data_IF_330403495433
#
_entry.id   IF_330403495433
#
_cell.length_a   1.000
_cell.length_b   1.000
_cell.length_c   1.000
_cell.angle_alpha   90.00
_cell.angle_beta   90.00
_cell.angle_gamma   90.00
#
_symmetry.space_group_name_H-M   'P 1'
#
loop_
_entity.id
_entity.type
_entity.pdbx_description
1 polymer ?
#
# COMPACT_ATOMS: atom_id res chain seq x y z
N UNK A 1 9.22 11.47 -22.53
CA UNK A 1 8.56 11.75 -21.75
C UNK A 1 6.93 11.89 -21.96
N UNK A 2 6.78 12.75 -22.62
CA UNK A 2 5.04 12.78 -22.84
C UNK A 2 3.89 11.72 -22.50
N UNK A 3 4.68 10.48 -23.82
CA UNK A 3 3.82 9.50 -23.77
C UNK A 3 3.58 8.54 -22.68
N UNK A 4 4.86 8.61 -21.42
CA UNK A 4 4.37 7.88 -19.96
C UNK A 4 3.43 8.82 -19.27
N UNK A 5 3.57 10.33 -19.53
CA UNK A 5 2.49 11.27 -18.72
C UNK A 5 1.20 10.80 -19.23
N UNK A 6 0.44 10.64 -20.49
CA UNK A 6 -0.21 9.82 -20.77
C UNK A 6 -1.30 8.41 -20.13
N UNK A 7 -0.35 7.96 -20.23
CA UNK A 7 -0.67 6.70 -19.53
C UNK A 7 -0.62 6.31 -18.12
N UNK A 8 -0.09 7.36 -17.44
CA UNK A 8 -0.10 7.08 -16.09
C UNK A 8 -1.46 8.45 -16.11
N UNK A 9 -1.81 8.92 -16.48
CA UNK A 9 -3.21 9.34 -16.78
C UNK A 9 -4.35 8.78 -16.44
N UNK A 10 -3.73 8.03 -17.67
CA UNK A 10 -5.27 7.13 -18.14
C UNK A 10 -4.95 5.84 -16.96
N UNK A 11 -4.40 5.57 -17.01
CA UNK A 11 -4.33 4.59 -15.69
C UNK A 11 -4.96 4.64 -14.58
N UNK A 12 -4.27 5.90 -13.76
CA UNK A 12 -5.16 6.52 -12.68
C UNK A 12 -6.53 6.84 -12.92
N UNK A 13 -7.05 7.47 -14.15
CA UNK A 13 -8.35 7.52 -13.92
C UNK A 13 -8.94 6.17 -14.10
N UNK A 14 -8.63 5.11 -14.82
CA UNK A 14 -9.36 3.95 -15.05
C UNK A 14 -10.02 3.23 -13.77
N UNK A 15 -8.68 3.56 -12.92
CA UNK A 15 -8.39 2.95 -11.40
C UNK A 15 -9.68 3.38 -10.55
N UNK A 16 -9.60 4.82 -10.60
CA UNK A 16 -10.63 6.08 -10.22
C UNK A 16 -11.75 5.64 -10.49
N UNK A 17 -12.43 5.29 -11.61
CA UNK A 17 -13.31 4.86 -11.95
C UNK A 17 -13.92 3.76 -11.76
N UNK A 18 -13.26 2.94 -11.48
CA UNK A 18 -13.55 1.63 -11.08
C UNK A 18 -13.58 1.44 -9.59
N UNK A 19 -12.87 2.32 -9.15
CA UNK A 19 -13.14 2.42 -7.37
C UNK A 19 -14.61 2.84 -7.23
N UNK A 20 -14.74 4.05 -7.97
CA UNK A 20 -16.07 4.46 -7.49
C UNK A 20 -17.67 4.31 -8.32
N UNK A 21 -17.38 3.20 -9.20
CA UNK A 21 -18.13 2.10 -9.89
C UNK A 21 -18.54 0.89 -8.84
N UNK A 22 -17.56 0.51 -8.53
CA UNK A 22 -17.69 -0.90 -7.64
C UNK A 22 -17.92 -0.07 -5.46
N UNK A 23 -17.47 0.57 -5.78
CA UNK A 23 -17.78 1.66 -4.17
C UNK A 23 -19.09 1.97 -4.36
N UNK A 24 -19.49 2.88 -4.85
CA UNK A 24 -20.28 3.84 -4.98
C UNK A 24 -21.90 3.40 -4.28
N UNK A 25 -21.75 2.15 -3.74
CA UNK A 25 -23.39 1.86 -3.06
C UNK A 25 -22.16 0.52 -1.53
N UNK A 26 -21.05 1.15 -1.03
CA UNK A 26 -20.33 1.16 -0.06
C UNK A 26 -20.38 1.45 1.47
N UNK A 27 -20.68 1.21 2.13
CA UNK A 27 -21.57 1.69 3.90
C UNK A 27 -20.01 2.00 4.29
N UNK A 28 -18.95 1.27 3.13
CA UNK A 28 -17.31 1.09 4.09
C UNK A 28 -17.01 2.05 3.54
N UNK A 29 -16.17 3.60 4.32
CA UNK A 29 -15.62 4.73 3.83
C UNK A 29 -14.25 4.04 3.02
N UNK A 30 -13.94 4.25 1.58
CA UNK A 30 -12.77 4.31 0.29
C UNK A 30 -11.97 5.41 0.48
N UNK A 31 -10.93 5.03 0.57
CA UNK A 31 -9.55 5.97 0.02
C UNK A 31 -9.07 5.54 -1.10
N UNK A 32 -8.93 6.34 -2.12
CA UNK A 32 -7.93 5.74 -3.18
C UNK A 32 -6.73 6.54 -3.28
N UNK A 33 -5.75 6.19 -2.97
CA UNK A 33 -4.12 6.74 -2.41
C UNK A 33 -3.64 5.93 -3.64
N UNK A 34 -2.92 7.20 -3.42
CA UNK A 34 -1.31 7.14 -4.51
C UNK A 34 -0.35 6.90 -3.65
N UNK A 35 0.25 5.40 -3.60
CA UNK A 35 1.55 5.32 -2.44
C UNK A 35 3.03 5.41 -3.83
N UNK A 36 4.02 6.01 -2.84
CA UNK A 36 5.03 6.13 -3.20
C UNK A 36 5.12 7.16 -4.27
N UNK A 37 4.68 8.14 -4.49
CA UNK A 37 4.53 9.27 -5.43
C UNK A 37 6.22 9.43 -5.66
N UNK A 38 6.53 9.64 -7.18
CA UNK A 38 7.82 9.99 -7.30
C UNK A 38 8.36 11.39 -7.07
N UNK A 39 7.20 12.17 -7.86
CA UNK A 39 7.88 13.73 -8.01
C UNK A 39 6.24 14.29 -7.87
N UNK A 40 6.26 15.34 -7.97
CA UNK A 40 5.51 16.10 -8.44
C UNK A 40 4.63 16.03 -9.07
N UNK A 41 4.75 15.87 -10.61
CA UNK A 41 3.33 15.33 -11.60
C UNK A 41 2.90 13.89 -11.44
N UNK A 42 3.48 13.13 -10.64
CA UNK A 42 2.74 11.83 -10.87
C UNK A 42 1.62 11.94 -9.43
N UNK A 43 2.18 12.65 -8.46
CA UNK A 43 0.71 13.48 -7.62
C UNK A 43 -0.12 14.09 -8.45
N UNK A 44 -0.04 15.00 -9.14
CA UNK A 44 -0.93 15.78 -10.14
C UNK A 44 -1.92 14.83 -11.09
N UNK A 45 -0.95 13.29 -11.63
CA UNK A 45 -1.82 12.64 -12.27
C UNK A 45 -2.53 11.86 -11.81
N UNK A 46 -2.42 11.67 -10.49
CA UNK A 46 -3.43 10.27 -9.36
C UNK A 46 -4.25 11.49 -9.47
N UNK A 47 -3.76 12.67 -8.73
CA UNK A 47 -5.37 13.85 -8.04
C UNK A 47 -6.29 14.36 -9.31
N UNK A 48 -5.63 14.40 -10.26
CA UNK A 48 -6.70 14.97 -11.99
C UNK A 48 -7.32 13.70 -12.27
N UNK A 49 -6.47 12.31 -11.82
CA UNK A 49 -7.19 11.15 -12.37
C UNK A 49 -8.29 10.55 -11.38
N UNK A 50 -8.54 11.34 -9.94
CA UNK A 50 -9.37 10.86 -9.17
C UNK A 50 -9.24 10.87 -7.93
N UNK A 51 -8.02 10.63 -7.60
CA UNK A 51 -7.74 9.86 -6.04
C UNK A 51 -7.79 10.82 -5.00
N UNK A 52 -8.50 10.25 -4.10
CA UNK A 52 -8.52 11.37 -2.89
C UNK A 52 -7.54 11.00 -1.86
N UNK A 53 -6.46 10.56 -2.01
CA UNK A 53 -5.26 10.85 -1.18
C UNK A 53 -4.34 10.54 -2.00
N UNK A 54 -3.15 11.46 -1.85
CA UNK A 54 -1.48 11.12 -2.38
C UNK A 54 -0.66 10.80 -1.33
N UNK A 55 0.79 10.23 -2.02
CA UNK A 55 2.15 10.33 -0.85
C UNK A 55 2.91 10.74 -1.98
N UNK A 56 3.71 12.05 -1.56
CA UNK A 56 4.76 12.33 -2.11
C UNK A 56 6.04 11.49 -1.25
N UNK A 57 7.30 10.69 -1.90
CA UNK A 57 8.43 10.03 -0.93
C UNK A 57 9.32 11.01 -1.91
N UNK A 58 9.83 12.20 -0.79
CA UNK A 58 10.88 12.89 -0.89
C UNK A 58 11.98 11.98 -0.19
N UNK A 59 12.31 11.09 0.87
CA UNK A 59 12.99 10.81 1.44
C UNK A 59 14.37 9.96 1.31
N UNK A 60 14.62 10.35 -0.03
CA UNK A 60 15.97 10.20 -0.65
C UNK A 60 16.50 11.78 -0.41
N UNK A 61 15.90 13.02 -0.29
CA UNK A 61 16.64 14.04 -0.58
C UNK A 61 16.52 14.88 0.37
N UNK A 62 17.41 15.36 0.52
CA UNK A 62 18.09 15.92 2.25
C UNK A 62 16.80 17.18 2.68
N UNK A 63 17.02 16.91 3.86
CA UNK A 63 15.99 17.48 4.52
C UNK A 63 14.95 18.62 4.25
N UNK A 64 15.38 19.84 3.80
CA UNK A 64 14.73 20.59 2.73
C UNK A 64 14.26 20.90 1.55
N UNK A 65 14.80 20.15 1.25
CA UNK A 65 14.23 19.72 -0.51
C UNK A 65 13.21 18.63 -0.26
N UNK A 66 13.30 17.68 0.69
CA UNK A 66 11.78 16.84 0.97
C UNK A 66 10.18 18.18 1.71
N UNK A 67 11.33 18.95 2.46
CA UNK A 67 9.84 19.51 2.92
C UNK A 67 9.28 20.50 1.47
N UNK A 68 10.18 21.08 0.73
CA UNK A 68 10.23 22.41 -1.02
C UNK A 68 9.08 21.28 -1.11
N UNK A 69 9.76 20.33 -1.95
CA UNK A 69 8.47 19.04 -2.75
C UNK A 69 7.19 18.58 -2.02
N UNK A 70 7.30 18.33 -0.75
CA UNK A 70 6.10 17.83 -0.45
C UNK A 70 5.24 18.92 0.24
N UNK A 71 5.75 20.17 0.57
CA UNK A 71 4.76 21.65 0.39
C UNK A 71 4.11 21.90 -0.92
N UNK A 72 4.79 21.97 -1.81
CA UNK A 72 4.45 22.02 -3.11
C UNK A 72 3.37 21.20 -3.74
N UNK A 73 3.25 19.88 -3.38
CA UNK A 73 2.51 18.80 -2.98
C UNK A 73 0.78 18.90 -2.74
N UNK A 74 1.45 19.59 -1.17
CA UNK A 74 0.19 19.71 -0.53
C UNK A 74 -0.51 20.95 -0.52
N UNK A 75 0.02 22.18 -1.42
CA UNK A 75 -0.43 23.47 -1.78
C UNK A 75 -1.50 22.79 -2.77
N UNK A 76 -0.91 21.95 -3.82
CA UNK A 76 -2.02 21.39 -5.35
C UNK A 76 -3.37 20.25 -4.48
N UNK A 77 -2.98 19.44 -3.39
CA UNK A 77 -3.39 18.99 -3.21
C UNK A 77 -4.17 19.03 -2.80
N UNK A 78 -4.58 20.02 -1.26
CA UNK A 78 -5.46 20.76 -0.24
C UNK A 78 -6.56 21.30 -1.15
N UNK A 79 -5.93 22.59 -2.39
CA UNK A 79 -6.57 23.55 -3.30
C UNK A 79 -7.62 22.40 -3.58
N UNK A 80 -7.76 21.13 -3.68
CA UNK A 80 -8.88 20.12 -4.23
C UNK A 80 -9.24 19.13 -3.34
N UNK A 81 -8.95 19.10 -2.06
CA UNK A 81 -9.57 18.31 -1.23
C UNK A 81 -9.22 17.39 -0.39
N UNK A 82 -7.71 16.99 -1.41
CA UNK A 82 -6.92 15.70 -1.44
C UNK A 82 -5.74 15.61 -0.45
N UNK A 83 -6.20 14.92 0.60
CA UNK A 83 -5.57 14.67 1.55
C UNK A 83 -3.90 14.40 1.25
N UNK A 84 -2.55 14.67 1.63
CA UNK A 84 -0.93 14.60 1.48
C UNK A 84 -0.07 13.59 2.67
N UNK A 85 0.42 12.59 2.34
CA UNK A 85 1.39 11.65 3.11
C UNK A 85 2.43 12.16 2.76
N UNK A 86 3.36 12.11 3.56
CA UNK A 86 4.88 12.38 3.00
C UNK A 86 5.63 11.02 3.84
N UNK A 87 7.42 11.61 3.35
CA UNK A 87 7.89 10.48 4.13
C UNK A 87 9.37 10.68 4.74
N UNK A 88 9.93 10.68 6.01
CA UNK A 88 10.70 11.11 6.46
C UNK A 88 11.48 9.97 6.95
N UNK A 89 12.73 9.94 6.67
CA UNK A 89 13.64 8.47 7.20
C UNK A 89 13.61 7.60 5.81
N UNK A 90 14.59 6.60 6.02
CA UNK A 90 14.62 6.09 4.40
C UNK A 90 14.38 4.36 5.05
N UNK A 91 13.73 3.83 4.73
CA UNK A 91 13.46 2.01 4.82
C UNK A 91 14.07 1.36 3.88
N UNK A 92 15.09 0.39 4.06
CA UNK A 92 15.60 -0.38 3.61
C UNK A 92 14.78 -1.63 2.92
N UNK A 93 15.40 -2.41 1.65
CA UNK A 93 14.49 -2.90 1.03
C UNK A 93 14.26 -2.95 -0.47
N UNK A 94 13.27 -3.70 -0.81
CA UNK A 94 12.83 -3.26 -2.17
C UNK A 94 11.12 -3.10 -2.08
N UNK A 95 10.25 -2.01 -2.78
CA UNK A 95 9.31 -1.96 -3.02
C UNK A 95 9.08 -1.24 -4.18
N UNK A 96 8.39 -2.18 -5.33
CA UNK A 96 8.09 -1.60 -6.75
C UNK A 96 9.41 -0.39 -7.14
N UNK A 97 9.49 0.51 -7.24
CA UNK A 97 10.70 1.13 -7.23
C UNK A 97 11.42 1.98 -6.54
N UNK A 98 11.29 1.56 -5.15
CA UNK A 98 11.79 2.37 -4.00
C UNK A 98 12.73 1.31 -3.89
N UNK A 99 14.10 1.56 -3.70
CA UNK A 99 15.32 1.11 -3.04
C UNK A 99 16.51 1.48 -2.08
N UNK A 100 16.43 1.08 -0.81
CA UNK A 100 17.58 1.22 -0.53
C UNK A 100 18.40 -0.22 0.28
N UNK A 101 19.29 0.33 0.41
CA UNK A 101 20.84 -1.22 0.79
C UNK A 101 20.25 -0.65 2.53
N UNK A 102 19.43 0.52 3.30
CA UNK A 102 20.33 0.66 4.70
C UNK A 102 18.75 1.79 4.91
N UNK A 103 18.72 1.57 6.67
CA UNK A 103 17.53 2.47 6.99
C UNK A 103 18.39 3.12 7.71
N UNK A 104 17.44 4.48 7.80
CA UNK A 104 17.96 5.90 8.52
C UNK A 104 16.81 5.90 8.87
N UNK A 105 16.61 5.96 10.55
CA UNK A 105 15.82 6.00 11.38
C UNK A 105 15.46 7.42 11.46
N UNK A 106 13.92 7.96 11.55
CA UNK A 106 13.48 9.50 11.60
C UNK A 106 13.82 10.37 13.05
N UNK A 107 14.16 10.94 13.08
CA UNK A 107 14.42 11.71 13.93
C UNK A 107 12.91 12.42 14.71
N UNK A 108 12.47 12.77 15.79
CA UNK A 108 11.32 13.36 16.27
C UNK A 108 11.12 14.24 16.14
N UNK A 109 12.58 15.58 16.33
CA UNK A 109 12.26 16.71 15.74
C UNK A 109 11.69 16.91 14.53
N UNK A 110 12.61 16.04 13.65
CA UNK A 110 12.45 16.68 12.09
C UNK A 110 11.16 16.65 11.70
N UNK A 111 10.55 15.13 12.15
CA UNK A 111 9.02 14.94 12.12
C UNK A 111 8.24 16.08 12.14
N UNK A 112 8.17 16.39 13.51
CA UNK A 112 7.88 17.48 14.34
C UNK A 112 7.78 18.84 13.41
N UNK A 113 9.05 18.90 12.94
CA UNK A 113 9.60 20.76 11.72
C UNK A 113 8.61 20.34 10.28
N UNK A 114 8.64 19.07 10.25
CA UNK A 114 8.25 18.72 8.88
C UNK A 114 6.46 18.50 8.71
N UNK A 115 6.26 18.21 9.83
CA UNK A 115 4.48 18.54 9.60
C UNK A 115 4.11 20.14 9.90
N UNK A 116 4.78 20.90 10.54
CA UNK A 116 5.06 22.40 10.61
C UNK A 116 5.31 23.29 9.05
N UNK A 117 6.55 22.37 8.67
CA UNK A 117 6.70 23.10 7.52
C UNK A 117 5.91 22.59 5.99
N UNK A 118 5.06 21.68 6.35
CA UNK A 118 4.83 21.59 4.93
C UNK A 118 3.21 21.31 4.89
N UNK A 119 2.22 21.18 5.87
CA UNK A 119 1.27 20.99 6.48
C UNK A 119 0.89 19.88 5.75
N UNK A 120 2.03 18.87 5.91
CA UNK A 120 1.10 17.29 5.46
C UNK A 120 0.08 16.71 6.30
N UNK A 121 -0.81 15.79 5.82
CA UNK A 121 -1.59 15.43 6.69
C UNK A 121 -0.79 14.11 7.29
N UNK A 122 -0.51 13.41 6.74
CA UNK A 122 0.40 11.81 7.41
C UNK A 122 1.59 12.05 6.86
N UNK A 123 2.34 11.37 7.88
CA UNK A 123 4.01 11.36 7.77
C UNK A 123 4.34 9.68 7.81
N UNK A 124 4.90 9.44 6.90
CA UNK A 124 5.56 7.49 6.81
C UNK A 124 6.66 8.01 7.57
N UNK A 125 6.80 7.10 8.79
CA UNK A 125 8.06 7.47 9.62
C UNK A 125 8.96 6.11 9.80
N UNK A 126 10.21 6.18 9.74
CA UNK A 126 11.21 4.96 9.74
C UNK A 126 11.66 4.43 11.32
N UNK A 127 11.07 3.35 11.52
CA UNK A 127 11.30 3.05 13.27
C UNK A 127 11.69 1.68 13.44
N UNK A 128 12.01 1.08 12.27
CA UNK A 128 12.78 -0.76 12.72
C UNK A 128 12.26 -1.48 11.41
N UNK A 129 10.85 -0.33 10.51
CA UNK A 129 10.25 -1.63 9.10
C UNK A 129 10.89 -1.12 8.22
N UNK A 130 11.09 -2.18 7.25
CA UNK A 130 11.61 -2.90 6.21
C UNK A 130 11.13 -2.76 4.80
N UNK A 131 10.89 -2.38 3.88
CA UNK A 131 10.37 -2.87 2.78
C UNK A 131 10.39 -4.52 2.27
N UNK A 132 9.90 -5.47 1.43
CA UNK A 132 9.90 -6.16 0.79
C UNK A 132 9.72 -7.76 2.08
N UNK A 133 10.20 -8.96 1.39
CA UNK A 133 9.36 -9.98 2.18
C UNK A 133 10.63 -10.78 3.10
N UNK A 134 11.99 -10.26 3.24
CA UNK A 134 13.28 -10.49 3.90
C UNK A 134 13.90 -9.57 4.74
N UNK A 135 12.71 -9.90 5.73
CA UNK A 135 12.84 -8.28 6.96
C UNK A 135 13.99 -8.96 8.09
N UNK A 136 14.38 -10.18 7.80
CA UNK A 136 15.11 -10.95 9.33
C UNK A 136 14.06 -11.44 10.06
N UNK A 137 14.44 -12.12 11.22
CA UNK A 137 13.60 -12.72 11.69
C UNK A 137 13.91 -11.78 13.36
N UNK A 138 12.43 -12.24 13.99
CA UNK A 138 12.32 -11.10 15.28
C UNK A 138 12.87 -9.86 15.27
N UNK A 139 12.16 -8.92 14.00
CA UNK A 139 12.01 -7.67 13.54
C UNK A 139 11.19 -6.71 14.90
N UNK A 140 12.65 -5.80 16.07
CA UNK A 140 11.81 -4.97 16.98
C UNK A 140 11.35 -3.57 16.27
N UNK A 141 10.11 -2.84 16.47
CA UNK A 141 10.02 -2.08 15.93
C UNK A 141 10.18 -0.63 17.67
N UNK A 142 10.91 0.10 17.18
CA UNK A 142 11.41 1.32 17.58
C UNK A 142 10.43 2.35 18.03
N UNK A 143 9.68 1.26 18.53
CA UNK A 143 7.99 2.28 18.78
C UNK A 143 8.42 3.59 19.65
N UNK A 144 9.80 3.90 20.68
CA UNK A 144 9.87 5.19 21.25
C UNK A 144 9.74 6.29 19.98
N UNK A 145 10.35 5.88 18.74
CA UNK A 145 10.75 7.43 17.97
C UNK A 145 8.70 7.97 17.69
N UNK A 146 8.25 6.40 17.32
CA UNK A 146 6.59 7.01 17.66
C UNK A 146 5.78 7.72 18.63
N UNK A 147 6.41 7.40 19.72
CA UNK A 147 5.74 7.88 20.75
C UNK A 147 6.63 9.54 20.99
N UNK A 148 8.05 9.74 20.99
CA UNK A 148 8.56 10.80 20.52
C UNK A 148 7.34 11.84 20.05
N UNK A 149 7.17 11.38 18.51
CA UNK A 149 6.62 12.54 17.67
C UNK A 149 5.50 12.73 18.02
N UNK A 150 4.52 11.87 18.72
CA UNK A 150 3.21 12.32 18.94
C UNK A 150 3.11 12.81 20.04
N UNK A 151 4.03 12.75 21.11
CA UNK A 151 4.02 13.23 22.28
C UNK A 151 4.18 15.02 21.86
N UNK A 152 5.29 15.08 21.28
CA UNK A 152 5.63 16.59 20.84
C UNK A 152 4.96 17.34 20.07
N UNK A 153 3.94 16.32 18.61
CA UNK A 153 3.10 16.97 18.03
C UNK A 153 1.48 17.28 19.01
N UNK A 154 1.00 16.14 19.98
CA UNK A 154 0.05 16.61 21.13
C UNK A 154 0.43 17.84 21.64
N UNK A 155 1.12 18.34 22.45
CA UNK A 155 2.26 19.26 23.16
C UNK A 155 2.10 20.59 22.14
N UNK A 156 2.36 20.41 20.63
CA UNK A 156 1.73 21.57 19.93
C UNK A 156 0.82 21.90 19.19
N UNK A 157 -0.03 21.03 19.84
CA UNK A 157 -1.85 21.05 18.68
C UNK A 157 -1.29 20.75 17.55
N UNK A 158 -0.30 19.76 17.01
CA UNK A 158 -0.15 19.42 15.46
C UNK A 158 -0.96 18.31 15.19
N UNK A 159 -1.97 18.09 14.06
CA UNK A 159 -3.01 16.99 13.36
C UNK A 159 -2.08 16.69 12.55
N UNK A 160 -2.26 15.08 11.90
CA UNK A 160 -1.51 14.38 11.53
C UNK A 160 -1.30 13.07 11.66
N UNK A 161 -1.51 11.83 10.90
CA UNK A 161 -1.16 10.58 11.54
C UNK A 161 0.22 10.21 11.18
N UNK A 162 0.73 8.90 12.09
CA UNK A 162 1.96 8.57 11.38
C UNK A 162 1.58 7.26 10.87
N UNK A 163 2.47 7.30 9.32
CA UNK A 163 2.11 5.82 8.96
C UNK A 163 3.62 4.76 9.19
N UNK A 164 3.04 3.68 9.17
CA UNK A 164 3.96 2.13 9.32
C UNK A 164 4.15 1.87 7.55
N UNK A 165 5.10 1.79 6.97
CA UNK A 165 5.46 1.44 5.66
C UNK A 165 6.33 -0.03 5.91
N UNK A 166 6.23 -0.69 4.95
CA UNK A 166 7.16 -1.89 5.16
C UNK A 166 6.39 -3.04 6.10
N UNK A 167 5.70 -3.07 6.85
CA UNK A 167 4.60 -3.50 7.49
C UNK A 167 4.37 -4.97 7.37
N UNK A 168 4.46 -5.25 6.29
CA UNK A 168 3.68 -6.83 5.50
C UNK A 168 4.30 -7.63 6.74
N UNK A 169 2.85 -8.79 6.98
CA UNK A 169 3.68 -9.85 8.27
C UNK A 169 4.37 -10.55 7.25
N UNK A 170 4.12 -11.52 6.19
CA UNK A 170 4.42 -12.64 5.95
C UNK A 170 4.26 -13.94 6.23
N UNK A 171 2.80 -13.90 6.75
CA UNK A 171 2.40 -15.13 7.71
C UNK A 171 2.86 -16.95 6.76
N UNK A 172 3.15 -16.70 7.84
CA UNK A 172 4.17 -18.23 7.81
C UNK A 172 3.34 -19.02 7.05
N UNK A 173 1.93 -19.44 7.72
CA UNK A 173 0.84 -20.55 7.16
C UNK A 173 0.79 -20.13 5.69
N UNK A 174 1.06 -19.50 5.00
CA UNK A 174 0.89 -18.86 3.71
C UNK A 174 1.88 -19.48 2.81
N UNK A 175 3.31 -19.39 3.33
CA UNK A 175 4.35 -19.31 2.69
C UNK A 175 4.63 -21.00 2.83
N UNK A 176 4.25 -21.91 4.38
CA UNK A 176 3.91 -23.32 3.78
C UNK A 176 3.06 -23.36 2.98
N UNK A 177 1.69 -22.98 2.88
CA UNK A 177 0.89 -23.35 1.90
C UNK A 177 1.89 -23.72 0.49
N UNK A 178 2.11 -22.36 0.28
CA UNK A 178 2.96 -22.40 -0.89
C UNK A 178 4.00 -23.00 -1.08
N UNK A 179 4.68 -23.34 -0.41
CA UNK A 179 5.93 -24.14 -0.37
C UNK A 179 5.53 -26.12 -0.64
N UNK A 180 4.35 -26.06 0.19
CA UNK A 180 3.55 -27.39 0.14
C UNK A 180 2.85 -28.00 -1.63
N UNK A 181 2.67 -26.41 -2.04
CA UNK A 181 1.90 -26.45 -3.18
C UNK A 181 3.07 -26.29 -4.60
N UNK A 182 4.37 -27.03 -4.38
CA UNK A 182 5.58 -26.81 -5.09
C UNK A 182 6.10 -25.72 -5.22
N UNK A 183 6.44 -24.56 -4.23
CA UNK A 183 6.78 -23.44 -4.10
C UNK A 183 8.15 -23.76 -3.22
N UNK A 184 8.66 -23.16 -3.97
CA UNK A 184 10.42 -22.73 -3.14
C UNK A 184 10.55 -21.53 -2.66
N UNK A 185 10.17 -20.82 -1.96
CA UNK A 185 10.02 -19.95 -1.00
C UNK A 185 11.17 -20.08 0.21
N UNK A 186 12.01 -18.85 0.67
CA UNK A 186 13.15 -19.42 1.61
C UNK A 186 13.19 -18.22 1.57
N UNK A 187 13.69 -17.65 2.98
CA UNK A 187 14.23 -16.39 3.72
C UNK A 187 13.03 -15.41 3.59
N UNK A 188 11.77 -15.69 3.75
CA UNK A 188 10.92 -15.20 3.79
C UNK A 188 10.16 -14.44 5.39
N UNK A 189 10.56 -13.81 5.77
CA UNK A 189 9.92 -13.23 7.30
C UNK A 189 9.54 -11.49 6.77
N UNK A 190 8.33 -11.50 8.20
CA UNK A 190 7.65 -10.48 7.95
C UNK A 190 7.76 -9.59 9.48
N UNK A 191 7.08 -8.50 10.17
CA UNK A 191 6.67 -8.11 11.38
C UNK A 191 5.73 -9.06 12.07
N UNK A 192 5.77 -9.74 13.47
CA UNK A 192 4.59 -10.44 13.91
C UNK A 192 3.62 -9.45 13.96
N UNK A 193 2.49 -9.48 13.71
CA UNK A 193 1.31 -8.82 14.09
C UNK A 193 1.15 -8.12 15.13
N UNK A 194 1.61 -9.02 16.36
CA UNK A 194 1.80 -8.33 17.63
C UNK A 194 2.49 -7.08 17.81
N UNK A 195 3.89 -7.47 17.01
CA UNK A 195 4.61 -6.10 17.12
C UNK A 195 3.98 -5.08 16.55
N UNK A 196 3.19 -5.45 15.55
CA UNK A 196 2.69 -4.16 14.68
C UNK A 196 1.12 -3.49 15.35
N UNK A 197 0.57 -4.33 15.96
CA UNK A 197 -0.31 -4.34 17.05
C UNK A 197 -0.22 -3.36 18.12
N UNK A 198 1.13 -3.42 18.49
CA UNK A 198 1.67 -3.05 20.13
C UNK A 198 2.52 -1.62 19.63
N UNK A 199 2.31 -1.27 18.32
CA UNK A 199 2.73 0.04 17.85
C UNK A 199 1.63 1.15 17.55
N UNK A 200 0.45 0.68 17.43
CA UNK A 200 -0.94 0.94 16.77
C UNK A 200 -0.97 2.51 18.40
N UNK A 201 -1.03 1.96 19.54
CA UNK A 201 -1.22 2.91 20.94
C UNK A 201 0.16 3.61 21.03
N UNK A 202 0.90 3.59 20.44
CA UNK A 202 2.16 4.13 20.42
C UNK A 202 2.43 5.42 19.67
N UNK A 203 1.02 5.60 18.21
CA UNK A 203 0.73 6.94 17.84
C UNK A 203 0.86 6.21 16.05
N UNK A 204 1.13 5.13 15.71
CA UNK A 204 0.93 4.81 14.49
C UNK A 204 -0.69 4.96 14.32
N UNK A 205 -0.95 5.08 13.05
CA UNK A 205 -2.42 5.55 12.56
C UNK A 205 -2.74 4.77 11.14
N UNK A 206 -2.02 4.49 10.50
CA UNK A 206 -2.10 3.60 9.12
C UNK A 206 -1.19 3.08 9.00
N UNK A 207 -1.42 1.37 8.83
CA UNK A 207 -0.13 0.94 8.48
C UNK A 207 -0.53 -0.22 6.71
N UNK A 208 0.78 0.37 6.55
CA UNK A 208 0.71 -0.20 4.37
C UNK A 208 1.29 -2.15 4.83
N UNK A 209 0.67 -2.68 4.55
CA UNK A 209 0.50 -4.30 4.17
C UNK A 209 0.40 -4.48 2.82
N UNK A 210 1.41 -5.15 2.04
CA UNK A 210 1.51 -5.56 0.72
C UNK A 210 1.36 -7.43 0.50
N UNK A 211 2.74 -7.32 0.44
CA UNK A 211 3.23 -9.01 0.27
C UNK A 211 2.42 -9.53 0.75
N UNK A 212 1.98 -9.65 2.54
CA UNK A 212 0.55 -10.59 2.69
C UNK A 212 -0.28 -11.28 1.51
N UNK A 213 -0.58 -9.80 0.74
CA UNK A 213 -1.86 -9.99 -0.06
C UNK A 213 -1.83 -11.03 -1.46
N UNK A 214 0.08 -10.34 -1.77
CA UNK A 214 0.79 -10.99 -2.91
C UNK A 214 0.42 -12.69 -2.64
N UNK A 215 1.36 -13.12 -1.51
CA UNK A 215 1.33 -14.09 -1.08
C UNK A 215 -0.17 -15.06 -1.14
N UNK A 216 -1.10 -14.34 -0.41
CA UNK A 216 -2.78 -15.21 -0.47
C UNK A 216 -2.87 -15.17 -2.05
N UNK A 217 -3.11 -14.53 -2.79
CA UNK A 217 -3.58 -14.71 -4.36
C UNK A 217 -2.70 -15.44 -5.09
N UNK A 218 -1.29 -15.54 -4.55
CA UNK A 218 -0.03 -16.44 -5.55
C UNK A 218 -0.34 -18.48 -4.56
N UNK A 219 -1.08 -18.34 -3.48
CA UNK A 219 -1.19 -19.38 -2.87
C UNK A 219 -2.50 -20.08 -3.79
N UNK A 220 -3.37 -19.38 -3.59
CA UNK A 220 -4.36 -19.58 -4.16
C UNK A 220 -4.77 -19.86 -5.40
N UNK A 221 -3.78 -19.40 -6.26
CA UNK A 221 -3.29 -19.67 -7.89
C UNK A 221 -3.06 -21.33 -7.98
N UNK A 222 -2.16 -21.42 -7.19
CA UNK A 222 -1.44 -22.81 -7.09
C UNK A 222 -2.79 -23.99 -6.56
N UNK A 223 -2.72 -23.27 -5.28
CA UNK A 223 -4.35 -24.35 -5.12
C UNK A 223 -5.46 -24.54 -6.21
N UNK A 224 -5.64 -23.86 -6.70
CA UNK A 224 -6.61 -24.07 -7.68
C UNK A 224 -6.20 -25.26 -8.98
N UNK A 225 -4.78 -24.80 -9.13
CA UNK A 225 -4.30 -25.98 -10.20
C UNK A 225 -3.88 -27.24 -9.63
N UNK A 226 -3.78 -27.28 -8.29
CA UNK A 226 -3.69 -28.52 -7.25
C UNK A 226 -4.76 -29.06 -7.35
N UNK A 227 -6.28 -28.56 -7.09
CA UNK A 227 -7.57 -28.96 -6.83
C UNK A 227 -8.12 -29.30 -7.97
N UNK A 228 -7.91 -28.55 -9.00
CA UNK A 228 -8.12 -28.84 -10.66
C UNK A 228 -6.76 -29.30 -11.87
N UNK A 229 -6.76 -30.55 -11.59
CA UNK A 229 -5.57 -30.38 -12.52
C UNK A 229 -5.50 -30.53 -14.20
N UNK A 230 -6.93 -30.45 -14.59
CA UNK A 230 -7.46 -30.30 -15.83
C UNK A 230 -7.06 -28.83 -16.58
N UNK A 231 -7.03 -27.97 -15.41
CA UNK A 231 -6.84 -26.94 -16.17
C UNK A 231 -5.43 -26.25 -15.74
N UNK A 232 -4.80 -27.23 -15.60
CA UNK A 232 -2.88 -27.03 -16.21
C UNK A 232 -3.13 -27.07 -17.85
N UNK A 233 -3.78 -27.46 -18.42
CA UNK A 233 -3.68 -27.82 -20.11
C UNK A 233 -4.67 -26.82 -21.04
N UNK A 234 -5.08 -25.95 -19.81
CA UNK A 234 -6.24 -24.73 -20.43
C UNK A 234 -5.51 -23.73 -21.25
N UNK A 235 -6.37 -23.85 -22.18
CA UNK A 235 -5.73 -22.82 -23.31
C UNK A 235 -5.79 -20.96 -23.09
N UNK A 236 -6.70 -21.11 -21.91
CA UNK A 236 -6.92 -19.47 -21.57
C UNK A 236 -6.10 -19.50 -19.99
N UNK A 237 -5.75 -20.36 -19.46
CA UNK A 237 -4.48 -19.74 -18.18
C UNK A 237 -3.84 -21.05 -18.23
N UNK A 238 -3.30 -21.84 -18.80
CA UNK A 238 -2.11 -22.94 -18.78
C UNK A 238 -1.15 -22.11 -18.77
N UNK A 239 -0.98 -20.99 -19.90
CA UNK A 239 0.45 -20.32 -19.28
C UNK A 239 0.72 -19.85 -18.04
N UNK A 240 -0.45 -19.62 -17.05
CA UNK A 240 0.20 -19.03 -15.79
C UNK A 240 0.33 -20.67 -14.99
N UNK A 241 -0.13 -21.69 -15.06
CA UNK A 241 0.51 -22.24 -14.44
C UNK A 241 2.22 -23.14 -15.15
N UNK A 242 2.30 -22.91 -16.32
CA UNK A 242 3.54 -23.05 -16.99
C UNK A 242 4.53 -21.74 -16.01
N UNK A 243 4.13 -20.84 -15.63
CA UNK A 243 4.49 -19.51 -14.89
C UNK A 243 5.15 -19.85 -13.08
N UNK A 244 3.99 -20.54 -12.94
CA UNK A 244 3.81 -21.00 -11.54
C UNK A 244 4.75 -22.02 -11.59
N UNK A 245 5.01 -22.90 -12.18
CA UNK A 245 6.03 -24.53 -11.98
C UNK A 245 7.63 -23.77 -12.32
N UNK A 246 7.94 -22.80 -13.84
CA UNK A 246 8.92 -22.15 -13.54
C UNK A 246 10.05 -21.55 -12.58
N UNK A 247 9.13 -20.55 -11.72
CA UNK A 247 9.92 -19.48 -10.74
C UNK A 247 9.22 -19.94 -9.80
N UNK A 248 9.20 -20.55 -9.01
CA UNK A 248 9.02 -21.32 -7.75
C UNK A 248 9.31 -20.37 -6.38
N UNK A 249 10.07 -19.52 -7.01
CA UNK A 249 10.74 -18.97 -5.59
C UNK A 249 10.14 -17.54 -5.72
N UNK A 250 9.40 -17.29 -7.12
CA UNK A 250 8.47 -16.14 -6.90
C UNK A 250 7.06 -16.31 -6.24
N UNK A 251 6.42 -15.16 -5.54
CA UNK A 251 5.53 -14.90 -4.92
C UNK A 251 4.65 -13.73 -5.20
N UNK A 252 5.46 -12.87 -6.24
CA UNK A 252 4.12 -12.25 -6.60
C UNK A 252 3.36 -11.95 -7.75
N UNK A 253 2.04 -12.29 -7.98
CA UNK A 253 0.94 -12.35 -8.62
C UNK A 253 1.38 -11.47 -10.28
N UNK A 254 2.03 -10.27 -10.17
CA UNK A 254 2.36 -9.90 -11.20
C UNK A 254 3.53 -10.42 -11.84
N UNK A 255 3.95 -11.43 -11.63
CA UNK A 255 4.52 -12.24 -12.51
C UNK A 255 4.14 -13.52 -12.77
N UNK A 256 2.81 -13.74 -12.95
CA UNK A 256 2.17 -14.84 -13.29
C UNK A 256 1.06 -14.57 -13.86
N UNK A 257 0.23 -13.58 -13.82
CA UNK A 257 -0.69 -12.96 -14.55
C UNK A 257 -0.50 -12.36 -15.91
N UNK A 258 0.37 -11.94 -16.08
CA UNK A 258 0.38 -11.18 -17.56
C UNK A 258 -0.20 -11.95 -18.88
N UNK A 259 -0.50 -13.46 -18.60
CA UNK A 259 -1.09 -14.14 -20.04
C UNK A 259 -2.66 -13.53 -20.15
N UNK A 260 -3.49 -12.52 -18.94
CA UNK A 260 -4.43 -12.66 -19.14
C UNK A 260 -4.97 -10.96 -18.62
N UNK A 261 -3.64 -10.28 -18.20
CA UNK A 261 -4.07 -9.04 -18.12
C UNK A 261 -4.73 -8.45 -18.99
N UNK A 262 -4.41 -8.37 -20.11
CA UNK A 262 -4.35 -7.62 -21.00
C UNK A 262 -6.62 -7.44 -21.46
N UNK A 263 -7.19 -9.25 -20.91
CA UNK A 263 -8.09 -9.40 -20.90
C UNK A 263 -9.05 -8.69 -19.72
N UNK A 264 -8.54 -9.08 -18.94
CA UNK A 264 -8.98 -9.09 -17.64
C UNK A 264 -9.35 -7.19 -17.57
N UNK A 265 -8.07 -6.70 -17.35
CA UNK A 265 -8.00 -5.19 -17.31
C UNK A 265 -9.31 -4.21 -18.00
N UNK A 266 -9.14 -4.90 -18.54
CA UNK A 266 -10.90 -4.18 -19.37
C UNK A 266 -12.06 -4.59 -19.20
N UNK A 267 -11.86 -5.44 -18.42
CA UNK A 267 -13.26 -5.96 -18.04
C UNK A 267 -14.03 -7.30 -18.23
N UNK A 268 -13.08 -7.79 -19.69
CA UNK A 268 -13.46 -9.02 -20.42
C UNK A 268 -13.11 -10.06 -19.19
N UNK A 269 -14.08 -11.29 -19.20
CA UNK A 269 -13.82 -12.96 -18.67
C UNK A 269 -14.19 -13.47 -19.36
N UNK A 270 -13.34 -13.87 -20.53
CA UNK A 270 -14.12 -14.87 -21.40
C UNK A 270 -14.76 -16.26 -21.24
N UNK A 271 -13.94 -16.72 -20.28
CA UNK A 271 -14.71 -18.59 -19.97
C UNK A 271 -14.57 -18.26 -18.07
N UNK A 272 -14.72 -19.50 -18.11
CA UNK A 272 -14.50 -19.74 -16.67
C UNK A 272 -13.53 -20.39 -15.94
N UNK A 273 -12.77 -20.61 -16.90
CA UNK A 273 -11.01 -20.46 -16.14
C UNK A 273 -10.60 -19.07 -15.20
N UNK A 274 -10.19 -18.18 -17.13
CA UNK A 274 -10.51 -16.91 -15.90
C UNK A 274 -10.68 -16.70 -15.32
N UNK A 275 -12.30 -16.26 -15.32
CA UNK A 275 -12.90 -16.54 -14.08
C UNK A 275 -12.44 -16.95 -12.56
N UNK A 276 -11.71 -18.32 -12.79
CA UNK A 276 -11.08 -19.04 -11.65
C UNK A 276 -9.84 -18.28 -10.83
N UNK A 277 -9.58 -17.67 -12.29
CA UNK A 277 -7.65 -16.76 -11.75
C UNK A 277 -8.14 -16.07 -10.72
N UNK A 278 -9.54 -14.85 -11.32
CA UNK A 278 -10.14 -13.57 -10.96
C UNK A 278 -10.55 -13.76 -9.43
N UNK A 279 -11.35 -15.56 -9.07
CA UNK A 279 -12.06 -15.35 -8.09
C UNK A 279 -10.51 -15.66 -7.18
N UNK A 280 -9.24 -16.50 -7.78
CA UNK A 280 -8.27 -16.70 -6.65
C UNK A 280 -7.65 -15.24 -6.54
N UNK A 281 -7.94 -14.08 -7.02
CA UNK A 281 -7.13 -12.68 -6.67
C UNK A 281 -8.14 -12.33 -5.48
N UNK A 282 -9.82 -11.89 -5.86
CA UNK A 282 -10.30 -11.66 -4.95
C UNK A 282 -10.25 -12.69 -3.60
N UNK A 283 -10.18 -13.62 -3.47
CA UNK A 283 -10.35 -14.01 -2.40
C UNK A 283 -9.10 -13.98 -1.33
N UNK A 284 -8.07 -13.87 -1.89
CA UNK A 284 -6.66 -13.54 -1.77
C UNK A 284 -6.47 -11.88 -1.12
N UNK A 285 -7.03 -11.12 -1.59
CA UNK A 285 -7.34 -9.79 -1.37
C UNK A 285 -8.46 -9.49 0.13
N UNK A 286 -9.35 -10.44 -0.46
CA UNK A 286 -10.57 -10.53 1.39
C UNK A 286 -10.09 -10.86 2.22
N UNK A 287 -9.06 -12.36 2.07
CA UNK A 287 -8.99 -13.44 3.42
C UNK A 287 -7.54 -12.09 3.98
N UNK A 288 -6.90 -11.20 3.39
CA UNK A 288 -5.80 -10.12 4.07
C UNK A 288 -6.61 -9.19 4.59
N UNK A 289 -7.20 -8.92 3.43
CA UNK A 289 -8.09 -7.30 3.92
C UNK A 289 -8.55 -8.02 5.03
N UNK A 290 -9.23 -8.89 5.43
CA UNK A 290 -10.45 -8.85 6.19
C UNK A 290 -9.44 -9.22 7.99
N UNK A 291 -8.69 -10.16 7.60
CA UNK A 291 -7.84 -10.11 8.60
C UNK A 291 -6.93 -8.88 9.54
N UNK A 292 -6.51 -8.06 8.47
CA UNK A 292 -5.82 -6.62 8.87
C UNK A 292 -6.88 -5.82 9.51
N UNK A 293 -8.23 -6.25 9.07
CA UNK A 293 -9.39 -5.07 9.20
C UNK A 293 -9.24 -5.30 10.88
N UNK A 294 -9.79 -6.98 11.44
CA UNK A 294 -9.62 -6.88 12.72
C UNK A 294 -8.34 -7.16 13.48
N UNK A 295 -7.00 -7.48 12.75
CA UNK A 295 -6.32 -7.45 13.89
C UNK A 295 -5.82 -5.89 14.34
N UNK A 296 -5.64 -5.03 13.59
CA UNK A 296 -5.58 -3.54 13.37
C UNK A 296 -6.88 -2.23 14.18
N UNK A 297 -7.69 -3.19 14.73
CA UNK A 297 -8.99 -2.95 15.16
C UNK A 297 -9.59 -1.96 14.97
N UNK A 298 -10.13 -1.95 13.36
CA UNK A 298 -10.52 -1.22 12.73
C UNK A 298 -12.23 -1.94 12.11
N UNK A 299 -12.10 -3.18 12.66
CA UNK A 299 -12.91 -3.59 12.44
C UNK A 299 -14.89 -2.70 13.70
N UNK A 300 -15.55 -2.70 12.43
CA UNK A 300 -17.02 -1.95 13.18
C UNK A 300 -16.68 -0.77 13.28
N UNK A 301 -15.41 0.03 12.89
CA UNK A 301 -15.41 1.65 13.09
C UNK A 301 -15.82 2.66 11.62
N UNK A 302 -16.52 1.64 10.57
CA UNK A 302 -17.04 2.36 9.89
C UNK A 302 -17.96 3.38 10.03
N UNK A 303 -18.69 3.45 11.00
CA UNK A 303 -19.83 4.17 11.23
C UNK A 303 -19.21 5.46 12.09
N UNK A 304 -18.09 5.56 12.39
CA UNK A 304 -17.29 6.74 13.25
C UNK A 304 -16.41 7.43 12.44
N UNK A 305 -16.36 7.28 10.88
CA UNK A 305 -15.78 7.83 9.97
C UNK A 305 -16.51 8.42 9.33
N UNK A 306 -16.06 10.12 9.65
CA UNK A 306 -17.18 11.22 8.93
C UNK A 306 -16.82 11.43 7.15
N UNK A 307 -17.48 10.94 6.45
CA UNK A 307 -17.82 11.08 5.05
C UNK A 307 -17.94 12.51 4.57
N UNK A 308 -16.63 13.25 3.78
CA UNK A 308 -16.50 14.29 3.56
C UNK A 308 -16.19 14.35 2.26
N UNK A 309 -16.93 15.43 1.22
CA UNK A 309 -16.79 15.33 -0.25
C UNK A 309 -15.01 16.56 -0.05
N UNK A 310 -14.71 15.93 -1.67
CA UNK A 310 -13.71 16.67 -1.49
C UNK A 310 -13.64 18.31 -1.63
N UNK A 311 -14.86 18.72 -2.34
CA UNK A 311 -15.07 20.03 -2.34
C UNK A 311 -15.45 20.96 -0.94
N UNK A 312 -15.90 19.95 0.31
CA UNK A 312 -16.14 20.15 1.47
C UNK A 312 -14.82 20.03 1.97
N UNK A 313 -13.94 18.96 1.49
CA UNK A 313 -12.62 19.58 2.23
C UNK A 313 -11.51 20.27 2.09
N UNK A 314 -11.30 20.75 0.47
CA UNK A 314 -11.16 21.93 0.39
C UNK A 314 -10.89 23.13 0.97
N UNK A 315 -12.63 23.25 1.16
CA UNK A 315 -12.75 24.46 2.09
C UNK A 315 -12.19 24.22 3.94
N UNK A 316 -12.58 22.93 4.33
CA UNK A 316 -11.68 22.94 5.40
C UNK A 316 -10.37 23.57 5.34
N UNK A 317 -9.47 23.09 4.61
CA UNK A 317 -7.82 23.01 4.25
C UNK A 317 -7.47 24.59 4.14
N UNK A 318 -8.72 25.41 3.47
CA UNK A 318 -8.43 27.18 3.71
C UNK A 318 -8.57 27.59 4.40
N UNK A 319 -9.17 27.28 5.66
CA UNK A 319 -9.30 27.51 7.26
C UNK A 319 -8.53 27.08 8.40
N UNK A 320 -7.55 26.02 7.74
CA UNK A 320 -6.35 25.21 8.49
C UNK A 320 -5.48 26.20 8.07
N UNK A 321 -5.22 27.14 7.35
CA UNK A 321 -4.46 27.95 7.36
C UNK A 321 -4.07 29.34 8.06
#
# INVERSE_FOLDING_TARGET
MQHWKIXXXXGARNIANAVKKYGADSEIPIVLHLDHGRDFDSCVAAIEGGYTSVMIDGSSLPFKENIELTREVVKYAHARGVSVEGELGVLAGVEDHVFSASSTYTNPLDAVEFFQKTGVDALAISYGTMHGASKGKDVKLRKEIAIAIRECMNHLGIFGALVSHGSSTVPKYIVDEINGLGGELTNTYGISIEELKSAIPCGISKINVDTDIRLAVTRNMKELFAKYPEKRSSSSIGAIYELLESKKNQFDPRVFLPPIMDTVMYGNIPDDDVAAIVDCVERGVREVVGTLIVQFGSFGKAPLVEQVSLDEMAERYKKMK
#
